data_IF_411481886235
#
_entry.id   IF_411481886235
#
_cell.length_a   1.000
_cell.length_b   1.000
_cell.length_c   1.000
_cell.angle_alpha   90.00
_cell.angle_beta   90.00
_cell.angle_gamma   90.00
#
_symmetry.space_group_name_H-M   'P 1'
#
loop_
_entity.id
_entity.type
_entity.pdbx_description
1 polymer ?
#
# COMPACT_ATOMS: atom_id res chain seq x y z
N UNK A 1 -9.85 -23.54 -8.81
CA UNK A 1 -8.75 -22.81 -9.04
C UNK A 1 -9.38 -21.06 -10.02
N UNK A 2 -9.72 -21.37 -11.05
CA UNK A 2 -10.74 -20.24 -11.61
C UNK A 2 -11.70 -19.73 -10.55
N UNK A 3 -12.00 -20.41 -9.89
CA UNK A 3 -13.46 -19.93 -9.15
C UNK A 3 -13.05 -19.33 -8.21
N UNK A 4 -11.39 -19.41 -7.70
CA UNK A 4 -11.41 -18.57 -6.16
C UNK A 4 -10.79 -16.96 -6.65
N UNK A 5 -10.72 -16.40 -7.41
CA UNK A 5 -10.08 -15.28 -7.60
C UNK A 5 -11.77 -14.71 -7.42
N UNK A 6 -12.46 -15.40 -8.44
CA UNK A 6 -13.95 -14.35 -8.70
C UNK A 6 -14.53 -14.53 -7.39
N UNK A 7 -14.59 -15.64 -6.81
CA UNK A 7 -15.46 -15.34 -5.07
C UNK A 7 -14.80 -14.24 -4.32
N UNK A 8 -13.06 -14.24 -4.61
CA UNK A 8 -12.42 -12.95 -3.28
C UNK A 8 -12.69 -11.56 -4.16
N UNK A 9 -13.38 -11.34 -5.57
CA UNK A 9 -13.68 -10.11 -5.76
C UNK A 9 -14.98 -10.12 -5.29
N UNK A 10 -15.98 -10.96 -5.65
CA UNK A 10 -17.34 -10.74 -5.22
C UNK A 10 -16.88 -10.30 -3.08
N UNK A 11 -16.16 -11.09 -2.50
CA UNK A 11 -15.83 -10.63 -0.97
C UNK A 11 -15.46 -9.52 -0.49
N UNK A 12 -14.79 -8.84 -1.74
CA UNK A 12 -14.18 -7.67 -1.39
C UNK A 12 -14.89 -6.48 -1.67
N UNK A 13 -15.69 -6.96 -2.54
CA UNK A 13 -17.04 -5.85 -2.99
C UNK A 13 -17.77 -5.47 -1.72
N UNK A 14 -17.75 -6.73 -1.09
CA UNK A 14 -18.87 -6.82 -0.25
C UNK A 14 -18.23 -6.36 1.09
N UNK A 15 -16.80 -5.90 1.11
CA UNK A 15 -16.34 -5.81 2.39
C UNK A 15 -15.98 -6.86 3.59
N UNK A 16 -16.47 -7.83 3.02
CA UNK A 16 -16.18 -9.23 3.64
C UNK A 16 -14.35 -9.49 3.69
N UNK A 17 -13.19 -8.61 4.16
CA UNK A 17 -11.98 -9.10 4.14
C UNK A 17 -11.42 -10.04 4.12
N UNK A 18 -11.87 -10.64 5.28
CA UNK A 18 -11.46 -11.97 5.91
C UNK A 18 -11.66 -13.23 4.65
N UNK A 19 -12.86 -12.95 4.06
CA UNK A 19 -13.19 -13.86 3.13
C UNK A 19 -12.64 -13.39 1.50
N UNK A 20 -12.36 -12.48 1.65
CA UNK A 20 -11.23 -11.79 -0.35
C UNK A 20 -10.19 -12.05 0.31
N UNK A 21 -9.32 -12.33 1.63
CA UNK A 21 -8.08 -12.60 1.26
C UNK A 21 -7.89 -13.94 1.88
N UNK A 22 -8.89 -15.36 1.78
CA UNK A 22 -8.77 -16.37 2.25
C UNK A 22 -8.86 -16.46 0.42
N UNK A 23 -9.66 -16.18 -0.16
CA UNK A 23 -10.25 -16.48 -1.64
C UNK A 23 -9.07 -16.18 -2.31
N UNK A 24 -8.11 -15.01 -2.05
CA UNK A 24 -7.34 -14.36 -2.95
C UNK A 24 -6.03 -15.10 -3.58
N UNK A 25 -5.77 -15.65 -1.44
CA UNK A 25 -4.31 -16.78 -1.29
C UNK A 25 -4.54 -17.52 -1.79
N UNK A 26 -5.73 -18.17 -1.89
CA UNK A 26 -5.99 -19.58 -2.26
C UNK A 26 -5.66 -19.60 -3.91
N UNK A 27 -6.08 -18.50 -4.53
CA UNK A 27 -6.14 -17.78 -6.37
C UNK A 27 -4.61 -18.11 -6.53
N UNK A 28 -3.94 -17.03 -6.08
CA UNK A 28 -2.72 -17.23 -5.53
C UNK A 28 -1.73 -18.38 -5.56
N UNK A 29 -1.95 -18.93 -5.10
CA UNK A 29 -1.16 -20.56 -4.62
C UNK A 29 -1.64 -21.13 -5.46
N UNK A 30 -2.89 -21.28 -6.63
CA UNK A 30 -3.02 -22.25 -7.41
C UNK A 30 -2.42 -21.48 -8.83
N UNK A 31 -1.98 -20.42 -8.75
CA UNK A 31 -1.11 -19.57 -10.13
C UNK A 31 -1.19 -18.26 -10.21
N UNK A 32 -0.28 -17.55 -11.37
CA UNK A 32 -0.55 -15.61 -10.99
C UNK A 32 -1.83 -15.04 -10.76
N UNK A 33 -1.93 -14.21 -10.10
CA UNK A 33 -3.12 -13.37 -10.58
C UNK A 33 -2.79 -11.95 -11.01
N UNK A 34 -3.97 -11.77 -11.82
CA UNK A 34 -4.07 -10.17 -12.27
C UNK A 34 -3.47 -9.62 -11.30
N UNK A 35 -3.01 -7.79 -12.06
CA UNK A 35 -2.78 -7.10 -11.00
C UNK A 35 -3.30 -6.14 -9.99
N UNK A 36 -4.63 -5.92 -10.76
CA UNK A 36 -5.90 -5.80 -9.83
C UNK A 36 -6.36 -6.47 -8.65
N UNK A 37 -6.51 -8.01 -8.89
CA UNK A 37 -6.72 -8.43 -8.32
C UNK A 37 -5.11 -8.70 -6.64
N UNK A 38 -4.27 -8.85 -7.14
CA UNK A 38 -2.79 -8.37 -6.26
C UNK A 38 -3.23 -7.12 -5.04
N UNK A 39 -3.59 -5.91 -5.79
CA UNK A 39 -4.01 -4.92 -5.49
C UNK A 39 -5.29 -5.39 -4.10
N UNK A 40 -6.10 -5.90 -4.86
CA UNK A 40 -7.08 -6.68 -4.00
C UNK A 40 -6.87 -7.48 -2.44
N UNK A 41 -5.84 -8.08 -2.87
CA UNK A 41 -5.37 -8.91 -1.61
C UNK A 41 -4.48 -8.41 -0.81
N UNK A 42 -3.75 -7.16 -1.18
CA UNK A 42 -2.85 -6.38 -0.77
C UNK A 42 -3.49 -5.57 0.45
N UNK A 43 -5.18 -5.15 -0.06
CA UNK A 43 -6.00 -4.40 0.80
C UNK A 43 -6.55 -5.01 1.88
N UNK A 44 -7.11 -6.20 1.50
CA UNK A 44 -7.41 -7.25 2.15
C UNK A 44 -6.77 -7.67 3.85
N UNK A 45 -5.62 -8.34 2.61
CA UNK A 45 -4.48 -8.44 4.00
C UNK A 45 -4.14 -7.50 4.87
N UNK A 46 -4.14 -5.94 4.41
CA UNK A 46 -4.08 -4.77 5.75
C UNK A 46 -5.31 -4.53 6.53
N UNK A 47 -6.31 -4.70 6.13
CA UNK A 47 -7.53 -4.31 6.78
C UNK A 47 -8.23 -5.99 7.95
N UNK A 48 -6.95 -6.86 7.74
CA UNK A 48 -7.49 -8.17 8.55
C UNK A 48 -6.27 -8.10 9.76
N UNK A 49 -4.99 -7.02 9.37
CA UNK A 49 -4.17 -7.39 10.38
C UNK A 49 -3.10 -7.89 9.98
N UNK A 50 -2.98 -8.37 8.77
CA UNK A 50 -1.88 -9.51 7.80
C UNK A 50 -0.78 -8.76 7.63
N UNK A 51 -0.11 -8.12 8.29
CA UNK A 51 1.12 -7.00 7.69
C UNK A 51 1.89 -7.32 6.89
N UNK A 52 2.34 -8.65 6.81
CA UNK A 52 3.89 -8.82 6.20
C UNK A 52 3.04 -9.57 4.83
N UNK A 53 2.16 -10.12 4.75
CA UNK A 53 1.32 -10.26 2.96
C UNK A 53 0.65 -9.02 2.79
N UNK A 54 0.09 -7.85 3.84
CA UNK A 54 -0.14 -7.18 2.58
C UNK A 54 1.39 -6.21 2.36
N UNK A 55 2.38 -6.21 2.77
CA UNK A 55 3.46 -5.67 2.27
C UNK A 55 4.32 -6.08 1.52
N UNK A 56 3.90 -7.74 1.69
CA UNK A 56 4.24 -8.49 -0.38
C UNK A 56 3.43 -8.09 -1.00
N UNK A 57 2.19 -8.07 -0.89
CA UNK A 57 1.26 -7.46 -1.99
C UNK A 57 1.44 -6.14 -2.26
N UNK A 58 1.48 -5.62 -1.92
CA UNK A 58 1.89 -4.42 -2.18
C UNK A 58 2.99 -3.73 -3.09
N UNK A 59 4.29 -4.65 -2.79
CA UNK A 59 5.71 -4.82 -3.16
C UNK A 59 5.74 -5.47 -4.53
N UNK A 60 4.72 -6.55 -4.78
CA UNK A 60 4.54 -7.24 -6.05
C UNK A 60 3.47 -6.49 -6.69
N UNK A 61 2.78 -5.61 -6.15
CA UNK A 61 1.72 -4.41 -6.95
C UNK A 61 2.52 -3.50 -7.83
N UNK A 62 3.33 -3.36 -7.11
CA UNK A 62 4.28 -2.01 -6.96
C UNK A 62 5.21 -2.37 -8.45
N UNK A 63 5.66 -3.54 -8.63
CA UNK A 63 6.88 -4.22 -9.59
C UNK A 63 5.80 -4.49 -10.79
N UNK A 64 4.69 -5.13 -10.52
CA UNK A 64 4.00 -5.35 -11.60
C UNK A 64 3.08 -4.58 -12.46
N UNK A 65 2.81 -3.24 -11.80
CA UNK A 65 2.83 -1.92 -12.91
C UNK A 65 3.86 -1.08 -13.17
N UNK A 66 5.20 -1.36 -12.70
CA UNK A 66 6.18 -0.83 -13.18
C UNK A 66 6.35 -1.52 -14.46
N UNK A 67 6.47 -3.21 -15.00
CA UNK A 67 6.60 -4.17 -15.54
C UNK A 67 4.79 -3.72 -17.00
N UNK A 68 4.10 -3.21 -16.44
CA UNK A 68 3.16 -3.28 -17.18
C UNK A 68 3.12 -1.45 -18.05
N UNK A 69 4.14 -0.20 -17.65
CA UNK A 69 3.97 0.84 -18.14
C UNK A 69 3.00 1.84 -17.42
N UNK A 70 2.96 1.32 -16.39
CA UNK A 70 2.17 2.51 -15.24
C UNK A 70 2.50 3.06 -14.35
N UNK A 71 3.47 4.10 -14.24
CA UNK A 71 4.28 4.40 -13.32
C UNK A 71 3.69 5.04 -12.14
N UNK A 72 2.46 5.83 -12.38
CA UNK A 72 1.39 6.44 -11.64
C UNK A 72 1.41 5.55 -10.71
N UNK A 73 0.70 4.30 -11.55
CA UNK A 73 0.08 3.61 -10.36
C UNK A 73 0.85 2.60 -9.62
N UNK A 74 2.22 2.33 -9.90
CA UNK A 74 3.22 1.81 -9.49
C UNK A 74 3.46 2.77 -8.33
N UNK A 75 3.29 3.61 -7.93
CA UNK A 75 4.15 4.94 -7.54
C UNK A 75 3.07 4.84 -5.90
N UNK A 76 2.10 4.78 -6.70
CA UNK A 76 0.58 4.87 -5.59
C UNK A 76 0.67 3.84 -5.12
N UNK A 77 1.22 2.40 -5.42
CA UNK A 77 1.31 0.97 -4.29
C UNK A 77 2.20 1.51 -3.38
N UNK A 78 3.64 2.12 -3.88
CA UNK A 78 4.96 2.40 -3.16
C UNK A 78 4.46 3.54 -2.12
N UNK A 79 3.57 4.57 -2.18
CA UNK A 79 2.97 5.46 -1.37
C UNK A 79 1.84 4.39 0.03
N UNK A 80 1.01 3.86 -0.58
CA UNK A 80 0.17 2.94 0.68
C UNK A 80 1.08 1.73 1.30
N UNK A 81 2.05 1.69 0.90
CA UNK A 81 3.09 0.57 1.33
C UNK A 81 4.22 1.35 2.45
N UNK A 82 4.79 2.92 1.96
CA UNK A 82 5.63 3.26 2.63
C UNK A 82 4.67 4.25 3.94
N UNK A 83 3.41 4.52 3.73
CA UNK A 83 2.39 5.16 4.88
C UNK A 83 2.35 4.02 6.20
N UNK A 84 2.44 2.45 5.17
CA UNK A 84 1.87 1.52 6.38
C UNK A 84 2.75 1.49 7.19
N UNK A 85 4.11 1.21 6.48
CA UNK A 85 5.31 1.20 7.38
C UNK A 85 5.62 2.04 7.78
N UNK A 86 5.36 3.14 7.78
CA UNK A 86 5.80 4.24 9.01
C UNK A 86 4.55 4.58 9.92
N UNK A 87 3.38 4.20 9.90
CA UNK A 87 2.52 4.06 10.60
C UNK A 87 3.10 2.77 12.01
N UNK A 88 3.94 1.64 11.10
CA UNK A 88 4.61 0.71 12.39
C UNK A 88 5.89 1.06 12.82
N UNK A 89 6.29 2.16 12.53
CA UNK A 89 7.12 2.98 13.15
C UNK A 89 8.48 1.71 12.38
N UNK A 90 8.37 1.29 11.12
CA UNK A 90 9.64 1.23 10.37
C UNK A 90 9.97 2.37 9.51
N UNK A 91 10.50 3.19 10.02
CA UNK A 91 10.88 4.64 9.12
C UNK A 91 11.86 3.91 8.24
N UNK A 92 12.80 3.24 8.34
CA UNK A 92 13.91 2.81 7.27
C UNK A 92 13.29 2.60 6.12
N UNK A 93 12.34 1.36 6.43
CA UNK A 93 11.80 0.94 5.18
C UNK A 93 11.15 1.71 4.47
N UNK A 94 10.17 2.45 5.20
CA UNK A 94 8.87 3.05 5.00
C UNK A 94 9.47 4.51 3.63
N UNK A 95 10.95 5.05 4.44
CA UNK A 95 12.03 5.74 3.44
C UNK A 95 12.12 5.58 2.05
N UNK A 96 12.39 4.18 2.44
CA UNK A 96 12.50 3.77 0.78
C UNK A 96 11.82 3.25 -0.11
N UNK A 97 10.85 3.10 0.52
CA UNK A 97 9.34 2.93 -0.61
C UNK A 97 8.58 4.76 -1.09
N UNK A 98 8.85 5.79 -0.40
CA UNK A 98 8.04 6.66 -0.78
C UNK A 98 9.18 7.30 -1.64
N UNK A 99 10.61 7.37 -1.34
CA UNK A 99 11.62 7.71 -2.24
C UNK A 99 11.50 6.96 -3.62
N UNK A 100 11.20 5.70 -3.96
CA UNK A 100 10.83 5.17 -5.13
C UNK A 100 9.71 5.87 -6.00
N UNK A 101 8.46 5.83 -5.24
CA UNK A 101 7.32 6.84 -5.51
C UNK A 101 7.48 7.91 -5.67
N UNK A 102 8.37 8.97 -4.78
CA UNK A 102 8.83 10.25 -5.42
C UNK A 102 9.43 10.58 -6.64
N UNK A 103 10.23 9.55 -6.93
CA UNK A 103 11.16 9.67 -8.37
C UNK A 103 10.22 9.11 -9.65
N UNK A 104 9.32 8.12 -9.35
CA UNK A 104 8.26 8.19 -10.43
C UNK A 104 7.25 8.86 -10.65
N UNK A 105 6.89 9.61 -9.76
CA UNK A 105 5.98 10.94 -9.86
C UNK A 105 6.91 11.94 -10.38
N UNK A 106 8.18 12.32 -10.14
CA UNK A 106 8.20 13.52 -11.12
C UNK A 106 9.24 13.25 -12.19
N UNK A 107 9.53 11.21 -12.54
CA UNK A 107 9.42 11.32 -13.79
C UNK A 107 8.44 11.06 -14.98
N UNK A 108 7.19 11.14 -14.25
CA UNK A 108 5.54 11.32 -14.96
C UNK A 108 5.48 12.97 -15.03
N UNK A 109 6.01 13.65 -14.45
CA UNK A 109 5.66 15.16 -14.87
C UNK A 109 4.33 15.58 -14.33
N UNK A 110 3.83 16.65 -14.46
CA UNK A 110 2.67 17.73 -14.26
C UNK A 110 1.99 16.99 -13.10
N UNK A 111 0.66 17.53 -12.43
CA UNK A 111 -0.17 17.49 -12.03
C UNK A 111 -0.50 15.74 -11.38
N UNK A 112 -0.35 15.18 -10.08
CA UNK A 112 -1.13 14.24 -10.46
C UNK A 112 -1.82 13.90 -8.76
N UNK A 113 -2.62 12.91 -9.15
CA UNK A 113 -3.19 12.22 -7.32
C UNK A 113 -2.56 12.08 -6.77
N UNK A 114 -1.52 11.31 -7.73
CA UNK A 114 0.01 10.60 -6.51
C UNK A 114 0.87 11.54 -6.15
N UNK A 115 0.80 12.75 -6.93
CA UNK A 115 1.66 13.91 -6.10
C UNK A 115 1.21 14.09 -4.91
N UNK A 116 -0.28 14.22 -4.86
CA UNK A 116 -0.82 14.90 -3.71
C UNK A 116 -0.72 13.85 -2.47
N UNK A 117 -0.57 12.25 -3.08
CA UNK A 117 -0.37 11.62 -1.76
C UNK A 117 1.37 11.82 -1.23
N UNK A 118 2.65 11.98 -2.13
CA UNK A 118 3.40 11.95 -1.41
C UNK A 118 3.40 12.96 -0.25
N UNK A 119 2.61 13.87 -0.29
CA UNK A 119 2.22 14.96 0.61
C UNK A 119 1.71 14.54 1.94
N UNK A 120 1.18 13.34 2.03
CA UNK A 120 0.80 12.58 3.27
C UNK A 120 2.05 12.38 4.32
N UNK A 121 2.49 11.90 3.91
CA UNK A 121 4.02 11.48 4.82
C UNK A 121 4.72 12.78 5.71
N UNK A 122 4.75 13.72 4.90
CA UNK A 122 5.07 15.05 5.69
C UNK A 122 4.55 15.70 6.74
N UNK A 123 3.04 15.86 6.08
CA UNK A 123 1.94 15.88 7.40
C UNK A 123 1.97 15.16 8.21
N UNK A 124 1.87 13.46 8.38
CA UNK A 124 2.07 12.84 9.63
C UNK A 124 3.59 12.94 10.15
N UNK A 125 4.69 13.79 9.62
CA UNK A 125 5.66 13.73 10.05
C UNK A 125 5.48 15.16 11.35
N UNK A 126 4.87 15.62 10.49
CA UNK A 126 4.69 17.54 11.32
C UNK A 126 3.90 17.35 12.21
N UNK A 127 2.64 16.44 12.42
CA UNK A 127 1.81 16.23 13.36
C UNK A 127 2.28 15.22 14.48
N UNK A 128 2.92 14.40 14.22
CA UNK A 128 3.95 13.95 15.56
C UNK A 128 4.65 14.74 16.18
N UNK A 129 5.80 15.60 14.92
CA UNK A 129 6.47 16.49 15.64
C UNK A 129 5.71 17.83 17.02
N UNK A 130 4.88 18.02 16.37
CA UNK A 130 3.79 18.80 17.16
C UNK A 130 3.13 18.07 18.74
N UNK A 131 2.79 16.77 18.28
CA UNK A 131 2.37 15.60 19.14
C UNK A 131 3.75 15.79 20.49
N UNK A 132 4.63 15.91 19.70
CA UNK A 132 6.01 15.41 20.92
C UNK A 132 6.38 17.01 21.52
N UNK A 133 6.20 17.86 21.03
CA UNK A 133 6.76 19.38 21.49
C UNK A 133 5.40 19.72 22.80
N UNK A 134 3.98 19.38 22.22
CA UNK A 134 3.02 19.07 23.62
C UNK A 134 3.60 18.39 24.42
N UNK A 135 3.65 17.33 24.68
CA UNK A 135 4.46 16.46 25.48
C UNK A 135 5.17 17.11 26.64
N UNK A 136 6.44 17.21 25.46
CA UNK A 136 7.23 18.15 26.53
C UNK A 136 6.89 19.52 26.85
N UNK A 137 6.05 19.87 26.49
CA UNK A 137 5.63 21.40 27.53
C UNK A 137 5.31 20.90 28.53
N UNK A 138 3.68 19.85 28.48
CA UNK A 138 3.14 19.29 29.37
C UNK A 138 4.07 19.16 30.67
N UNK A 139 5.19 18.27 30.12
CA UNK A 139 6.15 17.56 31.30
C UNK A 139 7.50 19.01 31.91
N UNK A 140 6.87 19.95 31.26
CA UNK A 140 8.24 21.31 31.75
C UNK A 140 7.19 21.96 33.23
#
# INVERSE_FOLDING_TARGET
MAAAAPQGRIAYERRAWGDAFEALSAAKAAGPLEADDVERLAWSALFTGRDERSHEAFAELHQRRLEAGEPLAAARAAVWLGLRLMSLGEVARASGWLAKAQRLVEQAGGDSVERGYLMLPQVFRLTAARDHEAARAAAS
#
